data_IF_076171036027
#
_entry.id   IF_076171036027
#
_cell.length_a   1.000
_cell.length_b   1.000
_cell.length_c   1.000
_cell.angle_alpha   90.00
_cell.angle_beta   90.00
_cell.angle_gamma   90.00
#
_symmetry.space_group_name_H-M   'P 1'
#
loop_
_entity.id
_entity.type
_entity.pdbx_description
1 polymer ?
#
# COMPACT_ATOMS: atom_id res chain seq x y z
N UNK A 1 -54.75 -44.91 -30.63
CA UNK A 1 -53.76 -45.54 -29.38
C UNK A 1 -52.42 -44.71 -29.93
N UNK A 2 -52.27 -43.12 -29.13
CA UNK A 2 -51.47 -42.59 -28.98
C UNK A 2 -50.34 -42.58 -28.31
N UNK A 3 -48.93 -43.46 -29.00
CA UNK A 3 -47.56 -43.70 -28.62
C UNK A 3 -47.22 -42.25 -27.95
N UNK A 4 -47.29 -42.40 -26.31
CA UNK A 4 -46.64 -41.78 -25.64
C UNK A 4 -44.88 -41.10 -26.00
N UNK A 5 -44.54 -40.62 -26.90
CA UNK A 5 -43.30 -39.86 -26.70
C UNK A 5 -42.79 -40.17 -25.26
N UNK A 6 -41.87 -40.99 -25.34
CA UNK A 6 -41.04 -41.10 -24.22
C UNK A 6 -39.89 -39.93 -24.15
N UNK A 7 -39.72 -39.03 -23.52
CA UNK A 7 -38.87 -38.15 -23.43
C UNK A 7 -37.47 -38.77 -22.89
N UNK A 8 -36.32 -38.45 -23.55
CA UNK A 8 -35.11 -38.69 -23.07
C UNK A 8 -34.43 -37.21 -22.01
N UNK A 9 -34.17 -37.92 -21.02
CA UNK A 9 -33.64 -37.13 -20.35
C UNK A 9 -32.22 -37.59 -19.31
N UNK A 10 -31.22 -36.86 -19.45
CA UNK A 10 -29.61 -37.15 -18.50
C UNK A 10 -29.96 -36.78 -16.84
N UNK A 11 -29.86 -37.69 -15.88
CA UNK A 11 -29.61 -38.23 -14.70
C UNK A 11 -28.24 -37.36 -14.29
N UNK A 12 -27.96 -35.80 -14.21
CA UNK A 12 -27.01 -35.53 -13.65
C UNK A 12 -25.87 -36.17 -12.54
N UNK A 13 -26.60 -37.10 -11.52
CA UNK A 13 -26.39 -37.84 -10.47
C UNK A 13 -25.91 -38.86 -10.87
N UNK A 14 -26.22 -39.87 -12.00
CA UNK A 14 -26.48 -41.17 -12.82
C UNK A 14 -24.75 -40.65 -13.89
N UNK A 15 -24.90 -39.76 -14.46
CA UNK A 15 -24.12 -39.38 -15.91
C UNK A 15 -24.99 -40.24 -16.91
N UNK A 16 -25.97 -40.59 -16.76
CA UNK A 16 -26.80 -41.88 -18.14
C UNK A 16 -28.12 -41.13 -18.34
N UNK A 17 -28.08 -41.18 -19.67
CA UNK A 17 -29.34 -40.93 -20.32
C UNK A 17 -30.52 -41.92 -19.99
N UNK A 18 -31.59 -41.87 -19.85
CA UNK A 18 -32.72 -42.67 -19.17
C UNK A 18 -34.11 -41.82 -19.77
N UNK A 19 -35.31 -43.12 -20.06
CA UNK A 19 -36.61 -42.37 -20.97
C UNK A 19 -37.42 -41.82 -19.83
N UNK A 20 -38.12 -41.38 -20.01
CA UNK A 20 -39.24 -40.81 -18.93
C UNK A 20 -40.66 -41.89 -19.12
N UNK A 21 -40.76 -42.31 -18.16
CA UNK A 21 -42.40 -43.56 -18.21
C UNK A 21 -42.33 -44.32 -16.88
N UNK A 22 -42.99 -45.38 -17.13
CA UNK A 22 -43.20 -46.22 -15.54
C UNK A 22 -42.45 -46.59 -14.90
N UNK A 23 -41.51 -47.10 -15.89
CA UNK A 23 -40.63 -47.67 -14.52
C UNK A 23 -39.17 -46.08 -14.50
N UNK A 24 -39.34 -45.33 -13.96
CA UNK A 24 -38.48 -44.10 -14.23
C UNK A 24 -37.06 -44.55 -13.44
N UNK A 25 -35.76 -44.24 -14.04
CA UNK A 25 -34.38 -44.07 -14.02
C UNK A 25 -34.47 -43.65 -12.75
N UNK A 26 -34.84 -42.57 -12.38
CA UNK A 26 -35.45 -41.49 -10.71
C UNK A 26 -35.75 -42.97 -9.51
N UNK A 27 -36.32 -43.96 -9.62
CA UNK A 27 -37.35 -44.81 -8.45
C UNK A 27 -35.96 -46.37 -8.32
N UNK A 28 -34.96 -45.97 -9.37
CA UNK A 28 -34.32 -47.56 -9.79
C UNK A 28 -33.34 -47.34 -8.53
N UNK A 29 -33.18 -48.55 -7.97
CA UNK A 29 -31.96 -48.86 -6.89
C UNK A 29 -30.97 -48.27 -6.70
N UNK A 30 -30.20 -48.57 -7.75
CA UNK A 30 -28.83 -47.85 -8.32
C UNK A 30 -28.82 -46.35 -8.49
N UNK A 31 -30.09 -45.92 -8.30
CA UNK A 31 -30.22 -44.54 -8.57
C UNK A 31 -30.33 -43.73 -6.99
N UNK A 32 -31.01 -44.32 -6.24
CA UNK A 32 -31.34 -44.46 -4.91
C UNK A 32 -30.22 -44.50 -3.90
N UNK A 33 -29.44 -45.79 -4.38
CA UNK A 33 -27.88 -45.39 -3.52
C UNK A 33 -27.13 -44.78 -3.96
N UNK A 34 -27.01 -43.78 -5.15
CA UNK A 34 -26.33 -42.68 -5.41
C UNK A 34 -26.64 -41.34 -5.11
N UNK A 35 -27.89 -41.68 -4.85
CA UNK A 35 -28.62 -40.00 -4.51
C UNK A 35 -28.10 -39.71 -3.02
N UNK A 36 -28.40 -41.20 -2.27
CA UNK A 36 -28.10 -41.32 -0.75
C UNK A 36 -27.09 -40.97 -0.47
N UNK A 37 -26.16 -41.67 -1.29
CA UNK A 37 -24.42 -41.23 -0.61
C UNK A 37 -24.15 -39.77 -1.04
N UNK A 38 -24.75 -39.58 -2.42
CA UNK A 38 -24.56 -37.96 -2.62
C UNK A 38 -25.21 -36.71 -1.76
N UNK A 39 -26.23 -37.63 -0.90
CA UNK A 39 -26.85 -36.55 0.31
C UNK A 39 -25.99 -36.60 1.51
N UNK A 40 -25.71 -37.48 1.95
CA UNK A 40 -24.61 -38.05 2.97
C UNK A 40 -23.29 -36.96 2.99
N UNK A 41 -22.45 -36.86 1.65
CA UNK A 41 -21.61 -35.97 1.34
C UNK A 41 -21.89 -34.76 1.56
N UNK A 42 -23.16 -34.21 1.47
CA UNK A 42 -23.45 -33.07 1.36
C UNK A 42 -23.75 -32.68 2.66
N UNK A 43 -24.54 -33.42 3.30
CA UNK A 43 -24.84 -33.34 4.99
C UNK A 43 -23.29 -33.20 5.82
N UNK A 44 -22.59 -33.72 5.46
CA UNK A 44 -21.07 -33.57 6.12
C UNK A 44 -20.90 -32.08 5.90
N UNK A 45 -20.37 -31.73 4.57
CA UNK A 45 -20.12 -30.22 4.65
C UNK A 45 -21.65 -29.35 4.41
N UNK A 46 -22.45 -29.89 5.26
CA UNK A 46 -23.69 -28.72 5.90
C UNK A 46 -23.76 -28.78 7.01
N UNK A 47 -23.49 -29.77 7.69
CA UNK A 47 -22.84 -29.46 9.66
C UNK A 47 -22.03 -28.96 9.62
N UNK A 48 -20.71 -28.99 8.88
CA UNK A 48 -19.45 -28.20 9.05
C UNK A 48 -19.35 -26.84 9.09
N UNK A 49 -20.47 -26.55 7.94
CA UNK A 49 -20.80 -25.18 7.48
C UNK A 49 -21.98 -24.39 8.68
N UNK A 50 -23.00 -25.22 9.36
CA UNK A 50 -23.57 -24.74 10.49
C UNK A 50 -22.84 -24.71 11.83
N UNK A 51 -21.64 -25.18 11.64
CA UNK A 51 -20.91 -25.58 13.03
C UNK A 51 -20.06 -24.21 12.76
N UNK A 52 -19.34 -23.29 11.59
CA UNK A 52 -18.98 -22.58 11.19
C UNK A 52 -19.78 -21.36 11.12
N UNK A 53 -21.32 -21.19 10.91
CA UNK A 53 -22.22 -20.09 10.98
C UNK A 53 -22.16 -19.84 12.14
N UNK A 54 -21.55 -20.39 13.59
CA UNK A 54 -22.08 -19.89 14.95
C UNK A 54 -20.66 -18.82 15.28
N UNK A 55 -19.69 -19.28 14.58
CA UNK A 55 -18.12 -18.29 13.93
C UNK A 55 -17.69 -18.09 13.29
N UNK A 56 -18.11 -17.35 12.45
CA UNK A 56 -17.38 -16.86 11.08
C UNK A 56 -16.04 -16.53 10.95
N UNK A 57 -15.69 -17.39 10.15
CA UNK A 57 -14.10 -17.16 9.75
C UNK A 57 -13.85 -16.44 8.53
N UNK A 58 -13.02 -15.18 9.07
CA UNK A 58 -12.39 -14.41 7.20
C UNK A 58 -11.14 -14.34 7.50
N UNK A 59 -10.36 -14.89 6.37
CA UNK A 59 -9.11 -14.81 6.04
C UNK A 59 -8.74 -14.12 5.04
N UNK A 60 -7.71 -14.03 4.60
CA UNK A 60 -6.98 -13.65 3.12
C UNK A 60 -7.42 -14.41 2.22
N UNK A 61 -7.53 -14.31 0.80
CA UNK A 61 -7.79 -15.31 0.00
C UNK A 61 -6.52 -16.01 -0.10
N UNK A 62 -6.71 -17.33 -1.21
CA UNK A 62 -5.86 -18.36 -1.03
C UNK A 62 -6.06 -18.53 -2.66
N UNK A 63 -6.08 -18.98 -3.78
CA UNK A 63 -6.09 -19.42 -4.93
C UNK A 63 -6.63 -20.69 -5.01
N UNK A 64 -7.18 -21.62 -5.72
CA UNK A 64 -7.56 -22.95 -5.58
C UNK A 64 -7.74 -23.49 -4.14
N UNK A 65 -7.49 -23.24 -2.88
CA UNK A 65 -8.51 -23.13 -1.39
C UNK A 65 -9.54 -22.64 -1.46
N UNK A 66 -9.52 -21.51 -1.88
CA UNK A 66 -10.93 -20.54 -1.51
C UNK A 66 -11.78 -20.71 -2.52
N UNK A 67 -11.79 -21.46 -3.55
CA UNK A 67 -12.52 -21.19 -5.31
C UNK A 67 -13.40 -22.64 -5.08
N UNK A 68 -12.74 -23.88 -4.21
CA UNK A 68 -13.67 -25.13 -3.80
C UNK A 68 -14.86 -24.85 -3.87
N UNK A 69 -15.91 -25.92 -5.05
CA UNK A 69 -16.92 -25.79 -5.17
C UNK A 69 -18.01 -27.43 -4.47
N UNK A 70 -18.86 -26.79 -4.24
CA UNK A 70 -20.00 -27.98 -3.60
C UNK A 70 -20.96 -28.38 -4.75
N UNK A 71 -20.46 -29.38 -5.26
CA UNK A 71 -22.18 -30.28 -5.86
C UNK A 71 -23.47 -30.20 -4.67
N UNK A 72 -24.56 -29.47 -5.18
CA UNK A 72 -25.75 -29.43 -4.46
C UNK A 72 -26.56 -30.57 -5.30
N UNK A 73 -27.02 -31.29 -4.95
CA UNK A 73 -28.17 -32.26 -5.41
C UNK A 73 -29.38 -32.19 -5.47
N UNK A 74 -30.17 -31.17 -4.48
CA UNK A 74 -31.26 -30.56 -4.72
C UNK A 74 -31.31 -29.60 -5.78
N UNK A 75 -30.08 -29.18 -5.91
CA UNK A 75 -30.51 -27.66 -6.95
C UNK A 75 -30.15 -28.21 -8.06
N UNK A 76 -29.09 -29.67 -8.12
CA UNK A 76 -28.74 -30.03 -9.38
C UNK A 76 -27.39 -29.21 -9.92
N UNK A 77 -26.75 -28.23 -8.82
CA UNK A 77 -25.87 -26.92 -9.27
C UNK A 77 -24.66 -27.06 -8.41
N UNK A 78 -23.68 -26.51 -8.90
CA UNK A 78 -21.98 -26.25 -7.92
C UNK A 78 -22.36 -25.17 -7.57
N UNK A 79 -21.87 -25.34 -6.32
CA UNK A 79 -22.10 -23.66 -5.03
C UNK A 79 -20.90 -23.72 -4.83
N UNK A 80 -20.46 -22.33 -4.51
CA UNK A 80 -19.36 -21.74 -3.98
C UNK A 80 -19.00 -22.30 -2.28
N UNK A 81 -17.99 -22.86 -1.96
CA UNK A 81 -17.94 -23.42 -0.46
C UNK A 81 -17.45 -22.35 0.22
N UNK A 82 -17.04 -21.63 -0.14
CA UNK A 82 -16.76 -20.43 0.53
C UNK A 82 -16.81 -18.54 -0.23
N UNK A 83 -17.05 -17.66 0.81
CA UNK A 83 -17.47 -16.74 -0.69
C UNK A 83 -16.00 -15.53 0.04
N UNK A 84 -15.56 -15.70 -1.44
CA UNK A 84 -14.55 -14.48 -1.26
C UNK A 84 -15.02 -13.08 -2.14
N UNK A 85 -14.25 -12.23 -1.45
CA UNK A 85 -14.47 -10.58 -1.75
C UNK A 85 -13.23 -9.74 -1.79
N UNK A 86 -12.76 -9.93 -2.83
CA UNK A 86 -11.64 -8.82 -3.03
C UNK A 86 -10.49 -9.57 -2.46
N UNK A 87 -9.77 -9.33 -1.41
CA UNK A 87 -8.27 -10.22 -1.40
C UNK A 87 -8.99 -11.00 -0.01
N UNK A 88 -10.30 -11.21 0.46
CA UNK A 88 -10.44 -11.99 1.20
C UNK A 88 -11.52 -12.92 1.47
N UNK A 89 -11.66 -14.05 1.84
CA UNK A 89 -12.50 -15.01 1.64
C UNK A 89 -13.46 -15.09 3.43
N UNK A 90 -14.52 -15.30 3.40
CA UNK A 90 -15.73 -15.99 4.24
C UNK A 90 -15.52 -18.04 4.17
N UNK A 91 -15.26 -17.85 5.28
CA UNK A 91 -15.12 -19.63 5.09
C UNK A 91 -16.41 -20.28 5.05
N UNK A 92 -17.11 -20.96 4.50
CA UNK A 92 -18.36 -21.63 4.41
C UNK A 92 -19.47 -21.00 3.93
N UNK A 93 -18.74 -19.50 3.70
CA UNK A 93 -20.12 -18.24 3.06
C UNK A 93 -21.07 -18.91 2.19
N UNK A 94 -20.54 -19.00 1.36
CA UNK A 94 -20.83 -19.11 -0.44
C UNK A 94 -21.85 -20.62 -0.16
N UNK A 95 -21.59 -21.52 0.68
CA UNK A 95 -22.61 -22.30 1.15
C UNK A 95 -23.49 -21.88 1.72
N UNK A 96 -23.52 -21.46 2.88
CA UNK A 96 -24.32 -21.15 3.96
C UNK A 96 -25.24 -19.96 3.13
N UNK A 97 -24.84 -18.93 2.79
CA UNK A 97 -26.15 -18.18 1.72
C UNK A 97 -26.88 -18.95 0.72
N UNK A 98 -26.55 -19.91 0.15
CA UNK A 98 -26.93 -20.91 -0.64
C UNK A 98 -28.09 -21.48 0.18
N UNK A 99 -27.66 -22.65 1.29
CA UNK A 99 -28.56 -23.01 2.08
C UNK A 99 -30.00 -22.12 2.54
N UNK A 100 -29.63 -20.75 2.66
CA UNK A 100 -30.76 -19.87 3.32
C UNK A 100 -31.24 -19.27 2.40
N UNK A 101 -30.80 -19.20 1.17
CA UNK A 101 -31.78 -18.29 -0.36
C UNK A 101 -32.14 -19.25 -1.28
N UNK A 102 -31.69 -20.17 -1.59
CA UNK A 102 -31.69 -20.95 -2.93
C UNK A 102 -32.20 -22.31 -2.69
N UNK A 103 -31.83 -22.68 -1.56
CA UNK A 103 -32.29 -24.72 -1.96
C UNK A 103 -33.84 -24.82 -1.91
N UNK A 104 -33.62 -26.05 -2.75
CA UNK A 104 -34.75 -26.59 -3.15
C UNK A 104 -34.93 -28.08 -2.75
N UNK A 105 -34.65 -28.71 -1.73
CA UNK A 105 -34.70 -29.25 -1.24
C UNK A 105 -36.29 -29.92 -0.80
N UNK A 106 -36.13 -31.28 -0.92
CA UNK A 106 -37.47 -32.28 -0.95
C UNK A 106 -38.16 -31.94 0.77
N UNK A 107 -39.28 -31.73 0.73
CA UNK A 107 -40.19 -31.55 2.10
C UNK A 107 -39.57 -32.39 3.42
N UNK A 108 -39.50 -33.42 2.49
CA UNK A 108 -38.94 -34.66 4.14
C UNK A 108 -37.87 -34.37 4.85
N UNK A 109 -36.41 -33.60 4.01
CA UNK A 109 -35.18 -33.57 3.67
C UNK A 109 -35.11 -32.10 4.23
N UNK A 110 -36.09 -31.34 4.08
CA UNK A 110 -36.07 -30.14 4.14
C UNK A 110 -35.06 -30.00 5.51
N UNK A 111 -35.13 -30.19 6.58
CA UNK A 111 -34.50 -29.93 7.96
C UNK A 111 -33.33 -30.09 8.00
N UNK A 112 -32.22 -30.95 7.48
CA UNK A 112 -31.24 -31.38 7.35
C UNK A 112 -30.59 -30.63 6.18
N UNK A 113 -31.00 -29.74 5.25
CA UNK A 113 -30.46 -29.11 4.56
C UNK A 113 -30.98 -27.25 3.93
N UNK A 114 -31.67 -27.28 4.55
CA UNK A 114 -32.03 -25.61 5.10
C UNK A 114 -31.36 -25.10 6.24
N UNK A 115 -31.11 -23.64 5.88
CA UNK A 115 -30.36 -23.28 6.92
C UNK A 115 -31.67 -21.97 7.70
N UNK A 116 -32.25 -22.23 9.12
CA UNK A 116 -33.71 -21.57 9.52
C UNK A 116 -32.93 -19.70 9.53
N UNK A 117 -34.12 -18.67 9.24
CA UNK A 117 -34.15 -17.74 9.49
C UNK A 117 -32.98 -17.05 10.81
N UNK A 118 -33.40 -17.95 11.70
CA UNK A 118 -32.23 -17.52 13.27
C UNK A 118 -31.00 -17.75 13.07
N UNK A 119 -30.42 -19.13 12.34
CA UNK A 119 -29.40 -19.50 11.84
C UNK A 119 -28.16 -18.62 11.27
N UNK A 120 -29.16 -18.20 10.24
CA UNK A 120 -28.67 -17.11 8.84
C UNK A 120 -28.42 -15.92 9.64
N UNK A 121 -29.14 -15.52 10.44
CA UNK A 121 -29.47 -14.28 11.40
C UNK A 121 -27.75 -13.86 11.91
N UNK A 122 -27.87 -15.31 12.96
CA UNK A 122 -26.59 -15.41 13.86
C UNK A 122 -25.25 -15.53 13.01
N UNK A 123 -25.70 -16.04 12.15
CA UNK A 123 -24.19 -16.03 10.98
C UNK A 123 -23.88 -15.05 10.47
N UNK A 124 -24.79 -13.75 10.01
CA UNK A 124 -24.37 -12.36 10.01
C UNK A 124 -24.32 -11.70 10.74
N UNK A 125 -24.61 -11.41 12.03
CA UNK A 125 -24.06 -10.83 13.05
C UNK A 125 -22.37 -11.43 13.45
N UNK A 126 -22.48 -12.75 13.62
CA UNK A 126 -21.31 -13.54 13.81
C UNK A 126 -19.95 -12.64 12.59
N UNK A 127 -20.57 -12.89 11.58
CA UNK A 127 -19.75 -12.02 10.35
C UNK A 127 -19.20 -11.26 10.11
N UNK A 128 -20.00 -9.95 10.72
CA UNK A 128 -19.92 -8.65 10.80
C UNK A 128 -18.90 -8.53 11.97
N UNK A 129 -18.62 -9.14 13.35
CA UNK A 129 -17.95 -9.43 14.06
C UNK A 129 -16.46 -9.88 13.71
N UNK A 130 -16.84 -11.31 12.88
CA UNK A 130 -15.28 -11.70 11.83
C UNK A 130 -14.54 -10.67 11.38
N UNK A 131 -15.76 -9.90 10.38
CA UNK A 131 -15.20 -8.72 9.54
C UNK A 131 -13.99 -7.71 10.16
N UNK A 132 -14.87 -7.35 11.01
CA UNK A 132 -14.73 -5.82 12.06
C UNK A 132 -12.82 -6.39 13.10
N UNK A 133 -13.34 -7.83 13.27
CA UNK A 133 -11.80 -8.01 13.95
C UNK A 133 -10.72 -8.27 12.73
N UNK A 134 -11.23 -8.60 11.87
CA UNK A 134 -10.18 -9.04 10.87
C UNK A 134 -9.30 -7.93 10.21
N UNK A 135 -10.34 -6.49 9.96
CA UNK A 135 -9.97 -5.38 9.79
C UNK A 135 -9.18 -4.90 10.69
N UNK A 136 -9.19 -4.82 12.50
CA UNK A 136 -8.63 -4.90 13.35
C UNK A 136 -7.02 -5.35 13.42
N UNK A 137 -7.47 -6.20 13.05
CA UNK A 137 -5.98 -7.52 12.86
C UNK A 137 -4.92 -6.57 11.56
N UNK A 138 -5.50 -5.91 10.76
CA UNK A 138 -4.91 -5.21 9.39
C UNK A 138 -4.47 -4.46 9.49
N UNK A 139 -5.34 -3.29 10.64
CA UNK A 139 -4.39 -2.01 10.91
C UNK A 139 -3.96 -2.45 12.00
N UNK A 140 -3.71 -2.89 12.55
CA UNK A 140 -2.34 -2.85 13.77
C UNK A 140 -1.28 -3.10 13.37
N UNK A 141 -1.40 -4.45 11.96
CA UNK A 141 -0.23 -5.03 10.85
C UNK A 141 0.53 -3.51 10.60
N UNK A 142 -0.52 -2.86 10.25
CA UNK A 142 0.33 -1.43 9.59
C UNK A 142 0.56 -0.42 10.00
N UNK A 143 0.06 -0.69 11.33
CA UNK A 143 0.48 0.56 12.32
C UNK A 143 1.74 -0.11 12.93
N UNK A 144 1.96 -1.35 13.05
CA UNK A 144 3.58 -1.85 13.14
C UNK A 144 4.67 -1.41 11.99
N UNK A 145 3.98 -2.19 10.99
CA UNK A 145 5.19 -1.56 9.72
C UNK A 145 5.21 0.12 9.75
N UNK A 146 4.24 0.94 10.27
CA UNK A 146 4.39 2.27 10.12
C UNK A 146 5.60 2.51 11.30
N UNK A 147 5.68 2.25 12.28
CA UNK A 147 6.16 2.29 13.48
C UNK A 147 7.57 1.82 13.39
N UNK A 148 7.52 1.01 12.48
CA UNK A 148 8.76 0.50 12.54
C UNK A 148 9.85 1.05 11.04
N UNK A 149 8.95 1.62 10.33
CA UNK A 149 9.46 2.77 9.32
C UNK A 149 9.87 4.05 9.76
N UNK A 150 9.13 4.40 10.71
CA UNK A 150 9.48 5.90 11.78
C UNK A 150 10.95 5.57 12.28
N UNK A 151 11.20 4.11 13.00
CA UNK A 151 12.17 4.11 13.82
C UNK A 151 13.67 3.76 12.95
N UNK A 152 13.26 3.24 11.85
CA UNK A 152 14.58 3.12 11.10
C UNK A 152 14.85 4.44 10.42
N UNK A 153 13.98 5.18 10.15
CA UNK A 153 13.93 6.32 9.27
C UNK A 153 14.91 7.47 10.84
N UNK A 154 14.38 7.38 12.07
CA UNK A 154 14.94 8.03 13.12
C UNK A 154 16.54 7.50 13.08
N UNK A 155 16.59 6.27 12.82
CA UNK A 155 18.13 5.69 13.14
C UNK A 155 18.97 6.09 12.21
N UNK A 156 18.33 6.35 10.74
CA UNK A 156 19.34 6.79 9.73
C UNK A 156 19.32 8.65 9.90
N UNK A 157 18.30 9.25 10.47
CA UNK A 157 18.73 10.14 10.64
C UNK A 157 19.89 10.86 11.73
N UNK A 158 20.45 9.59 12.76
CA UNK A 158 21.16 9.69 14.22
C UNK A 158 22.09 9.50 13.64
N UNK A 159 22.74 8.20 12.81
CA UNK A 159 23.56 7.92 11.80
C UNK A 159 24.16 9.51 10.60
N UNK A 160 23.46 9.87 10.28
CA UNK A 160 23.72 10.82 9.38
C UNK A 160 24.25 12.57 10.05
N UNK A 161 23.55 12.38 11.52
CA UNK A 161 23.64 13.75 12.14
C UNK A 161 25.33 13.64 13.03
N UNK A 162 25.13 12.19 13.13
CA UNK A 162 26.91 11.71 13.32
C UNK A 162 27.92 11.91 13.01
N UNK A 163 27.73 11.38 11.50
CA UNK A 163 28.67 12.04 10.75
C UNK A 163 29.25 13.42 10.19
N UNK A 164 27.81 14.39 10.78
CA UNK A 164 27.50 15.71 9.97
C UNK A 164 27.94 16.59 11.56
N UNK A 165 28.43 15.92 12.27
CA UNK A 165 28.55 16.78 13.81
C UNK A 165 30.24 16.76 13.83
N UNK A 166 30.53 18.35 13.64
CA UNK A 166 31.93 18.50 13.56
C UNK A 166 32.28 17.65 15.26
N UNK A 167 33.81 16.79 14.87
CA UNK A 167 34.13 16.90 16.48
C UNK A 167 34.47 18.30 16.85
N UNK A 168 34.11 18.31 18.14
CA UNK A 168 33.89 19.79 18.49
C UNK A 168 35.34 19.13 19.51
N UNK A 169 36.31 19.75 19.06
CA UNK A 169 37.45 19.71 20.22
C UNK A 169 37.63 20.30 21.53
N UNK A 170 37.47 19.77 21.87
CA UNK A 170 38.08 20.10 23.37
C UNK A 170 39.03 20.75 23.23
N UNK A 171 39.05 22.04 22.97
CA UNK A 171 40.19 22.78 22.85
C UNK A 171 39.75 23.35 24.41
N UNK A 172 40.28 22.95 25.46
CA UNK A 172 41.15 23.34 26.83
C UNK A 172 42.98 23.11 26.51
N UNK A 173 43.43 23.95 26.14
CA UNK A 173 44.61 24.20 25.64
C UNK A 173 45.76 23.55 27.01
N UNK A 174 46.69 22.65 26.70
CA UNK A 174 48.03 23.51 26.75
C UNK A 174 49.23 22.60 25.46
N UNK A 175 49.82 23.11 25.27
CA UNK A 175 50.48 23.13 24.07
C UNK A 175 51.79 21.76 24.28
N UNK A 176 51.71 20.83 23.72
CA UNK A 176 52.45 19.73 23.32
C UNK A 176 52.36 19.16 21.66
N UNK A 177 53.26 18.89 21.00
CA UNK A 177 53.09 18.35 19.59
C UNK A 177 53.09 16.96 19.92
N UNK A 178 52.05 16.32 19.66
CA UNK A 178 52.33 15.04 19.49
C UNK A 178 51.07 14.54 18.06
N UNK A 179 52.36 14.48 17.35
CA UNK A 179 52.02 13.77 16.07
C UNK A 179 51.52 12.18 16.15
N UNK A 180 50.23 12.32 16.09
CA UNK A 180 49.28 10.95 16.36
C UNK A 180 49.22 10.60 15.10
N UNK A 181 50.30 9.74 14.70
CA UNK A 181 50.30 8.85 13.05
C UNK A 181 49.16 7.82 14.03
N UNK A 182 47.85 7.89 13.08
CA UNK A 182 46.54 6.53 13.48
C UNK A 182 47.31 5.77 12.31
N UNK A 183 48.09 4.80 12.38
CA UNK A 183 48.37 3.28 11.99
C UNK A 183 48.22 2.24 13.04
N UNK A 184 46.89 2.02 12.98
CA UNK A 184 46.44 1.18 13.85
C UNK A 184 45.73 0.40 13.08
N UNK A 185 46.55 -1.09 12.96
CA UNK A 185 45.90 -1.94 11.89
C UNK A 185 44.48 -2.45 12.17
N UNK A 186 43.84 -2.56 10.85
CA UNK A 186 43.06 -3.85 10.71
C UNK A 186 42.94 -4.88 10.91
N UNK A 187 42.47 -5.33 12.49
CA UNK A 187 42.14 -7.01 12.57
C UNK A 187 41.33 -6.86 14.13
N UNK A 188 40.24 -7.62 13.75
CA UNK A 188 39.03 -8.03 14.57
C UNK A 188 38.08 -6.98 15.06
N UNK A 189 37.65 -6.77 13.86
CA UNK A 189 35.97 -6.97 13.92
C UNK A 189 35.41 -8.37 14.07
N UNK A 190 34.01 -8.00 15.28
CA UNK A 190 33.24 -9.04 15.09
C UNK A 190 31.90 -9.00 14.57
N UNK A 191 32.46 -9.14 13.12
CA UNK A 191 30.94 -9.04 11.85
C UNK A 191 31.44 -10.48 11.18
N UNK A 192 31.75 -11.76 11.45
CA UNK A 192 31.60 -12.54 11.05
C UNK A 192 29.78 -12.65 10.24
N UNK A 193 29.46 -12.24 9.09
CA UNK A 193 28.06 -12.20 8.54
C UNK A 193 28.71 -13.40 7.78
N UNK A 194 27.82 -14.28 7.79
CA UNK A 194 27.79 -15.44 7.61
C UNK A 194 26.78 -15.29 6.44
N UNK A 195 27.40 -15.60 5.10
CA UNK A 195 26.85 -15.12 3.55
C UNK A 195 25.88 -16.41 3.38
N UNK A 196 24.57 -16.11 3.34
CA UNK A 196 23.57 -16.58 2.89
C UNK A 196 22.89 -15.75 1.98
N UNK A 197 23.34 -16.19 0.61
CA UNK A 197 22.73 -16.02 -0.69
C UNK A 197 21.32 -15.67 -1.10
N UNK A 198 20.67 -14.77 -0.66
CA UNK A 198 19.86 -14.39 -1.46
C UNK A 198 19.23 -12.98 -2.22
N UNK A 199 18.73 -12.68 -3.29
CA UNK A 199 18.65 -11.62 -4.31
C UNK A 199 17.76 -10.40 -3.84
N UNK A 200 18.63 -9.38 -3.98
CA UNK A 200 17.71 -8.17 -3.87
C UNK A 200 16.65 -8.01 -5.17
N UNK A 201 15.48 -7.56 -5.08
CA UNK A 201 14.73 -7.24 -5.98
C UNK A 201 15.20 -6.01 -6.22
N UNK A 202 15.30 -5.83 -7.59
CA UNK A 202 15.41 -4.81 -8.39
C UNK A 202 13.60 -4.74 -9.24
N UNK A 203 13.43 -3.89 -8.82
CA UNK A 203 11.48 -3.12 -9.15
C UNK A 203 11.97 -2.03 -10.08
N UNK A 204 12.48 -1.62 -11.17
CA UNK A 204 12.16 -0.52 -12.35
C UNK A 204 10.88 -1.35 -12.92
N UNK A 205 9.65 -0.97 -12.51
CA UNK A 205 8.64 -1.48 -13.59
C UNK A 205 8.65 -0.75 -14.43
N UNK A 206 8.77 -1.79 -15.55
CA UNK A 206 9.09 -1.40 -16.93
C UNK A 206 7.25 -1.56 -17.57
N UNK A 207 6.37 -0.72 -17.80
CA UNK A 207 5.03 -0.94 -18.33
C UNK A 207 4.93 -1.21 -20.33
N UNK A 208 4.93 -2.32 -20.85
CA UNK A 208 4.78 -2.05 -22.20
C UNK A 208 6.06 -3.05 -23.01
N UNK A 209 6.09 -4.46 -23.82
CA UNK A 209 5.04 -4.57 -24.33
C UNK A 209 5.49 -5.68 -24.92
N UNK A 210 4.95 -6.86 -25.03
CA UNK A 210 5.31 -7.54 -26.44
C UNK A 210 4.80 -7.49 -27.59
N UNK A 211 5.82 -7.33 -28.53
CA UNK A 211 5.79 -7.03 -29.70
C UNK A 211 6.72 -7.96 -30.53
N UNK A 212 5.83 -8.53 -31.29
CA UNK A 212 6.24 -9.68 -32.46
C UNK A 212 6.10 -8.66 -34.18
N UNK A 213 7.47 -8.53 -34.18
CA UNK A 213 8.26 -8.38 -35.93
C UNK A 213 8.31 -7.38 -36.74
N UNK A 214 9.59 -6.92 -36.76
CA UNK A 214 10.11 -6.11 -38.15
C UNK A 214 9.30 -5.59 -39.45
N UNK A 215 10.20 -5.24 -40.10
CA UNK A 215 11.41 -3.88 -39.80
C UNK A 215 11.36 -2.17 -41.37
N UNK A 216 11.78 -1.46 -40.57
CA UNK A 216 12.17 -0.71 -41.92
C UNK A 216 13.56 0.47 -41.01
N UNK A 217 14.17 0.77 -41.41
CA UNK A 217 14.78 1.45 -41.70
C UNK A 217 15.27 3.17 -41.05
N UNK A 218 16.68 3.34 -40.93
CA UNK A 218 16.92 4.81 -40.98
C UNK A 218 17.12 5.47 -39.95
N UNK A 219 18.72 6.04 -39.33
CA UNK A 219 19.04 6.77 -38.10
C UNK A 219 18.94 7.99 -38.06
N UNK A 220 18.93 8.87 -37.38
CA UNK A 220 19.30 10.11 -37.11
C UNK A 220 19.54 10.60 -35.64
N UNK A 221 20.78 10.57 -35.36
CA UNK A 221 21.74 11.50 -35.17
C UNK A 221 21.63 12.70 -35.30
N UNK A 222 21.34 13.31 -33.37
CA UNK A 222 21.86 14.32 -33.42
C UNK A 222 22.43 15.56 -33.33
N UNK A 223 21.79 16.48 -34.23
CA UNK A 223 22.50 18.16 -34.39
C UNK A 223 22.80 18.94 -33.62
N UNK A 224 23.61 19.34 -33.26
CA UNK A 224 23.80 20.47 -32.37
C UNK A 224 23.79 21.89 -33.30
N UNK A 225 23.11 22.85 -33.36
CA UNK A 225 23.22 24.13 -33.65
C UNK A 225 24.82 24.83 -33.00
N UNK A 226 25.72 24.84 -33.98
CA UNK A 226 26.94 25.68 -33.91
C UNK A 226 26.88 26.87 -34.92
N UNK A 227 26.83 27.86 -33.84
CA UNK A 227 26.99 29.11 -34.88
C UNK A 227 27.31 29.98 -33.44
N UNK A 228 28.37 30.89 -33.48
CA UNK A 228 28.99 30.90 -34.67
C UNK A 228 29.68 32.74 -34.56
N UNK A 229 30.55 33.12 -33.10
CA UNK A 229 31.15 34.19 -32.99
C UNK A 229 32.59 33.97 -33.24
N UNK A 230 33.64 34.34 -33.70
CA UNK A 230 35.02 34.10 -34.03
C UNK A 230 35.29 34.58 -32.68
N UNK A 231 36.58 34.27 -31.85
CA UNK A 231 36.97 35.21 -30.76
C UNK A 231 37.67 35.93 -31.42
N UNK A 232 37.46 37.52 -31.12
CA UNK A 232 38.56 38.25 -31.59
C UNK A 232 39.82 38.57 -30.84
N UNK A 233 40.92 37.90 -31.37
CA UNK A 233 42.62 38.14 -31.34
C UNK A 233 42.66 39.50 -30.57
N UNK A 234 43.12 40.29 -29.06
CA UNK A 234 43.04 41.11 -28.48
C UNK A 234 45.01 40.76 -28.83
N UNK A 235 45.24 41.83 -29.40
CA UNK A 235 46.62 41.81 -29.93
C UNK A 235 47.57 41.96 -28.66
N UNK A 236 48.89 41.65 -29.33
CA UNK A 236 50.09 41.66 -28.35
C UNK A 236 49.90 43.07 -27.80
N UNK A 237 49.90 43.74 -26.44
CA UNK A 237 49.96 44.78 -25.51
C UNK A 237 51.38 44.30 -25.62
N UNK A 238 52.44 45.22 -26.05
CA UNK A 238 53.12 46.35 -25.75
C UNK A 238 53.41 47.03 -24.66
N UNK A 239 53.22 46.38 -23.63
CA UNK A 239 53.04 47.75 -22.68
C UNK A 239 54.33 47.51 -22.02
N UNK A 240 55.26 48.48 -22.45
CA UNK A 240 56.71 49.19 -21.92
C UNK A 240 56.67 48.64 -20.44
N UNK A 241 57.76 47.79 -19.74
CA UNK A 241 58.17 48.13 -18.54
C UNK A 241 56.92 48.17 -17.40
N UNK A 242 57.41 46.94 -16.61
CA UNK A 242 56.63 46.97 -14.91
C UNK A 242 55.53 46.38 -15.02
N UNK A 243 55.45 44.76 -15.46
CA UNK A 243 54.39 43.63 -15.10
C UNK A 243 55.48 42.82 -14.45
N UNK A 244 54.65 42.43 -13.23
CA UNK A 244 54.95 41.48 -11.92
C UNK A 244 55.45 40.82 -12.45
N UNK A 245 55.79 39.94 -13.15
CA UNK A 245 56.64 38.59 -13.48
C UNK A 245 58.59 38.34 -13.04
N UNK A 246 59.04 39.96 -13.27
CA UNK A 246 60.62 39.81 -12.51
C UNK A 246 61.08 40.70 -11.91
N UNK A 247 60.22 41.11 -10.81
CA UNK A 247 60.81 41.78 -9.51
C UNK A 247 61.04 41.50 -8.10
N UNK A 248 60.68 39.73 -8.42
CA UNK A 248 60.84 39.29 -7.42
C UNK A 248 59.82 39.80 -6.48
N UNK A 249 58.68 40.88 -6.20
CA UNK A 249 57.72 40.95 -5.35
C UNK A 249 57.10 40.26 -5.24
N UNK A 250 56.85 40.16 -3.47
CA UNK A 250 56.17 38.78 -3.14
C UNK A 250 54.89 39.13 -3.44
N UNK A 251 53.81 38.20 -4.11
CA UNK A 251 52.29 38.49 -4.51
C UNK A 251 51.46 38.82 -3.58
N UNK A 252 50.69 39.54 -3.43
CA UNK A 252 49.73 40.14 -2.60
C UNK A 252 48.59 38.80 -1.83
N UNK A 253 49.01 37.60 -2.23
CA UNK A 253 48.38 36.66 -1.17
C UNK A 253 49.51 36.28 -0.74
N UNK A 254 50.73 36.42 -0.70
CA UNK A 254 52.23 36.13 -0.13
C UNK A 254 52.41 37.16 0.99
N UNK A 255 52.08 37.93 1.42
CA UNK A 255 51.83 38.92 2.57
C UNK A 255 51.38 38.43 3.51
N UNK A 256 52.56 38.67 4.28
CA UNK A 256 52.10 38.30 6.11
C UNK A 256 51.16 39.55 6.40
N UNK A 257 49.91 38.92 6.80
CA UNK A 257 48.56 39.65 7.17
C UNK A 257 48.74 40.68 8.38
N UNK A 258 49.41 41.66 8.64
CA UNK A 258 50.27 43.27 9.16
C UNK A 258 48.72 43.88 9.14
N UNK A 259 48.30 44.10 7.53
CA UNK A 259 47.37 44.95 7.69
C UNK A 259 46.17 45.20 6.82
N UNK A 260 45.62 44.66 8.00
CA UNK A 260 43.63 44.98 7.60
C UNK A 260 43.09 43.60 6.27
N UNK A 261 42.05 43.15 7.66
CA UNK A 261 41.28 42.61 6.30
C UNK A 261 39.96 43.41 6.10
N UNK A 262 39.81 44.06 4.83
CA UNK A 262 39.38 45.09 4.06
C UNK A 262 38.60 43.82 3.60
N UNK A 263 37.48 43.72 3.97
CA UNK A 263 36.47 42.65 3.59
C UNK A 263 35.66 43.91 2.31
N UNK A 264 36.31 43.10 1.04
CA UNK A 264 35.93 44.14 -0.19
C UNK A 264 34.61 43.51 -0.58
N UNK A 265 33.52 43.63 -0.14
CA UNK A 265 32.15 43.60 -0.51
C UNK A 265 31.52 43.60 0.47
N UNK A 266 30.09 43.68 0.40
CA UNK A 266 28.64 43.27 1.69
C UNK A 266 29.14 41.93 2.25
N UNK A 267 28.99 41.72 3.27
CA UNK A 267 29.18 40.56 3.91
C UNK A 267 28.34 39.21 3.11
N UNK A 268 28.48 38.26 2.95
CA UNK A 268 27.81 37.20 2.28
C UNK A 268 26.24 37.40 2.84
N UNK A 269 26.50 37.33 4.52
CA UNK A 269 25.05 36.94 4.91
C UNK A 269 24.25 38.45 4.28
N UNK A 270 24.75 39.69 4.26
CA UNK A 270 24.17 41.42 4.09
C UNK A 270 23.47 40.61 2.44
N UNK A 271 24.12 39.83 1.21
CA UNK A 271 23.69 39.69 0.13
C UNK A 271 22.31 38.35 0.36
N UNK A 272 22.59 37.47 1.15
CA UNK A 272 21.59 36.79 1.36
C UNK A 272 20.02 37.74 1.90
N UNK A 273 20.58 38.56 2.78
CA UNK A 273 19.61 39.04 3.41
C UNK A 273 18.83 39.76 2.29
N UNK A 274 19.65 40.70 1.29
CA UNK A 274 19.15 41.64 -0.04
C UNK A 274 18.74 40.66 -1.07
N UNK A 275 18.92 39.65 -1.08
CA UNK A 275 17.87 38.58 -1.78
C UNK A 275 17.15 38.35 -1.54
N UNK A 276 16.91 38.47 -0.43
CA UNK A 276 15.32 38.28 0.65
C UNK A 276 14.30 38.94 0.27
N UNK A 277 14.95 40.34 0.97
CA UNK A 277 14.47 41.55 0.48
C UNK A 277 13.83 41.72 -0.70
N UNK A 278 14.77 41.14 -2.13
CA UNK A 278 13.95 41.69 -3.31
C UNK A 278 13.06 40.66 -3.67
N UNK A 279 13.05 39.35 -2.92
CA UNK A 279 11.69 38.34 -3.41
C UNK A 279 10.61 39.11 -2.92
N UNK A 280 11.25 39.45 -1.35
CA UNK A 280 9.57 40.25 -1.26
C UNK A 280 9.28 41.07 -1.76
N UNK A 281 9.74 42.22 -2.34
CA UNK A 281 8.98 43.02 -3.11
C UNK A 281 8.55 42.93 -4.36
N UNK A 282 9.00 41.52 -4.93
CA UNK A 282 8.23 41.12 -6.00
C UNK A 282 6.77 40.38 -6.00
N UNK A 283 6.78 40.41 -4.55
CA UNK A 283 5.67 39.55 -4.16
C UNK A 283 3.96 41.15 -4.08
N UNK A 284 3.00 40.45 -4.58
CA UNK A 284 2.05 41.44 -4.32
C UNK A 284 1.59 41.22 -2.86
N UNK A 285 1.54 42.91 -2.11
CA UNK A 285 1.17 42.71 -0.97
C UNK A 285 -0.41 42.50 -0.40
N UNK A 286 -1.05 42.80 -1.63
CA UNK A 286 -2.37 41.90 -1.39
C UNK A 286 -2.99 40.72 -1.42
N UNK A 287 -1.68 39.52 -1.86
CA UNK A 287 -2.11 38.27 -1.52
C UNK A 287 -2.85 37.72 -0.71
N UNK A 288 -3.65 36.66 -1.04
CA UNK A 288 -4.21 35.84 0.41
C UNK A 288 -3.03 35.05 0.80
N UNK A 289 -2.80 35.09 2.10
CA UNK A 289 -1.73 34.80 2.85
C UNK A 289 -0.60 35.17 3.08
N UNK A 290 -0.85 37.21 2.76
CA UNK A 290 0.45 37.95 3.02
C UNK A 290 0.91 38.13 4.67
N UNK A 291 -0.44 38.40 5.25
CA UNK A 291 -0.51 38.64 6.57
C UNK A 291 -0.79 37.11 7.58
N UNK A 292 -0.48 36.24 6.96
CA UNK A 292 -0.82 34.63 7.32
C UNK A 292 0.37 34.48 8.21
N UNK A 293 0.36 34.59 9.33
CA UNK A 293 1.51 34.07 10.24
C UNK A 293 1.91 32.57 10.35
N UNK A 294 2.90 32.20 9.57
CA UNK A 294 3.14 31.11 9.76
C UNK A 294 3.24 30.07 10.97
N UNK A 295 3.64 31.02 12.14
CA UNK A 295 3.83 30.44 13.29
C UNK A 295 2.57 30.30 14.19
N UNK A 296 1.55 30.62 14.05
CA UNK A 296 0.25 30.71 14.62
C UNK A 296 -0.10 29.38 14.31
N UNK A 297 -0.38 28.36 15.45
CA UNK A 297 -0.98 27.09 15.28
C UNK A 297 -2.44 27.17 15.15
N UNK A 298 -3.05 26.60 14.08
CA UNK A 298 -4.33 26.91 14.02
C UNK A 298 -5.00 25.25 14.04
N UNK A 299 -5.82 25.83 15.37
CA UNK A 299 -6.10 24.80 16.49
C UNK A 299 -7.24 23.50 14.61
N UNK A 300 -7.49 22.54 15.01
CA UNK A 300 -7.99 21.24 14.31
C UNK A 300 -9.67 21.75 14.46
N UNK A 301 -10.26 23.17 14.37
CA UNK A 301 -11.24 23.51 14.20
C UNK A 301 -11.44 24.77 13.65
N UNK A 302 -10.32 24.61 12.18
CA UNK A 302 -10.23 25.68 11.34
C UNK A 302 -10.57 25.60 10.24
N UNK A 303 -11.04 24.23 10.16
CA UNK A 303 -11.44 23.45 9.12
C UNK A 303 -13.29 22.82 9.00
N UNK A 304 -14.77 23.37 8.42
CA UNK A 304 -15.68 23.38 9.08
C UNK A 304 -15.88 21.43 8.56
N UNK A 305 -16.11 20.77 9.22
CA UNK A 305 -16.42 19.32 9.79
C UNK A 305 -16.84 18.61 8.74
N UNK A 306 -16.49 17.99 7.44
CA UNK A 306 -17.29 17.81 5.89
C UNK A 306 -17.45 16.24 6.64
N UNK A 307 -17.90 16.01 7.09
CA UNK A 307 -18.78 14.59 7.33
C UNK A 307 -17.52 13.54 7.73
N UNK A 308 -16.55 14.17 7.83
CA UNK A 308 -15.01 13.20 8.32
C UNK A 308 -14.37 12.68 6.79
N UNK A 309 -15.03 13.33 5.84
CA UNK A 309 -14.61 13.03 4.89
C UNK A 309 -12.65 13.10 4.59
N UNK A 310 -12.27 14.09 5.61
CA UNK A 310 -11.06 14.69 5.59
C UNK A 310 -9.89 13.41 6.50
N UNK A 311 -10.52 12.98 7.42
CA UNK A 311 -9.94 12.42 8.30
C UNK A 311 -9.22 11.23 7.63
N UNK A 312 -8.14 11.32 8.35
CA UNK A 312 -6.83 10.44 7.84
C UNK A 312 -7.03 8.63 8.97
N UNK A 313 -6.88 7.69 7.83
CA UNK A 313 -7.27 6.42 8.57
C UNK A 313 -8.02 5.65 7.09
N UNK A 314 -8.31 4.58 7.37
CA UNK A 314 -9.48 3.53 6.73
C UNK A 314 -10.85 4.04 6.65
N UNK A 315 -11.67 3.20 5.91
CA UNK A 315 -13.31 4.03 5.69
C UNK A 315 -13.57 3.12 6.79
N UNK A 316 -13.45 2.24 7.16
CA UNK A 316 -14.11 1.19 8.75
C UNK A 316 -14.03 2.07 9.93
N UNK A 317 -12.88 3.41 10.33
CA UNK A 317 -12.50 3.54 11.40
C UNK A 317 -13.58 4.80 11.72
N UNK A 318 -13.86 5.34 10.17
CA UNK A 318 -14.58 6.32 10.31
C UNK A 318 -16.27 6.32 10.51
N UNK A 319 -16.62 5.24 9.64
CA UNK A 319 -17.67 3.92 10.20
C UNK A 319 -18.22 3.73 11.88
N UNK A 320 -17.00 3.16 12.69
CA UNK A 320 -16.67 3.12 13.75
C UNK A 320 -17.52 4.13 14.96
N UNK A 321 -16.10 5.42 14.09
CA UNK A 321 -16.55 6.35 15.03
C UNK A 321 -17.69 7.44 14.72
N UNK A 322 -18.56 7.23 13.27
CA UNK A 322 -19.78 7.57 13.40
C UNK A 322 -20.80 6.40 14.39
N UNK A 323 -20.64 5.37 14.16
CA UNK A 323 -21.33 4.37 14.87
C UNK A 323 -21.76 4.75 16.48
N UNK A 324 -20.49 5.25 17.42
CA UNK A 324 -19.74 5.08 18.36
C UNK A 324 -20.65 6.65 18.83
N UNK A 325 -20.79 7.92 17.58
CA UNK A 325 -21.16 8.70 18.04
C UNK A 325 -23.12 8.95 17.90
N UNK A 326 -23.16 8.38 16.78
CA UNK A 326 -24.93 8.01 16.81
C UNK A 326 -25.25 7.17 17.73
N UNK A 327 -24.85 6.25 18.54
CA UNK A 327 -25.10 5.74 20.16
C UNK A 327 -25.38 6.59 20.57
N UNK A 328 -23.86 7.84 20.98
CA UNK A 328 -23.92 8.75 21.76
C UNK A 328 -25.56 9.86 21.56
N UNK A 329 -25.74 10.07 20.54
CA UNK A 329 -26.44 10.71 20.27
C UNK A 329 -28.24 10.35 20.67
N UNK A 330 -28.80 11.01 21.80
CA UNK A 330 -29.90 10.74 22.32
C UNK A 330 -30.76 11.13 21.07
N UNK A 331 -31.48 10.30 20.74
CA UNK A 331 -32.29 10.41 20.14
C UNK A 331 -33.72 11.52 19.92
N UNK A 332 -33.44 13.09 19.92
CA UNK A 332 -33.74 14.55 20.40
C UNK A 332 -33.21 15.24 19.40
N UNK A 333 -32.09 15.55 19.00
CA UNK A 333 -31.53 16.95 17.96
C UNK A 333 -31.67 16.84 16.76
N UNK A 334 -33.35 16.58 16.07
CA UNK A 334 -33.34 17.20 15.10
C UNK A 334 -32.80 18.96 14.49
N UNK A 335 -31.57 19.31 14.12
CA UNK A 335 -30.87 20.78 14.20
C UNK A 335 -32.14 20.93 13.55
N UNK A 336 -33.09 22.04 13.54
CA UNK A 336 -33.75 22.47 12.50
C UNK A 336 -33.01 23.64 11.96
N UNK A 337 -32.94 23.27 10.76
CA UNK A 337 -31.97 23.98 9.82
C UNK A 337 -32.79 25.20 9.39
N UNK A 338 -31.88 26.65 9.71
CA UNK A 338 -32.51 27.79 9.72
C UNK A 338 -33.01 28.36 8.05
#
# INVERSE_FOLDING_TARGET
MAAEAATLFRCQLCRRSAFDGRRSHLYSAGHQRRLRAALARLGEKVAAARAAARRAEVLPFQPGEHERRVWCPCCAREVRSHLSRAARTVLHGGLLEHLARKNRADPKQKADFLLSAAEYRRFQESLCEALDAYEEKEDAAIQEAAAHIRDMEQKRREMVQAILEPQRADTLGDGTTAVYTFTGNLSDSPFAMEEQEQPGPSWSTTFLREEPISPSSTVPELHYPETGQPLTFIGHQETGGEGNIHTGAKPPWLMDEEEGERQIGPSYEEYLQERQKQKLKQLPANRVGANFDHSSQTGDAWLPSFGRVWNHGRRWQSRHQFKAESANKQPGSKRKRP
#
